data_IF_211922846634
#
_entry.id   IF_211922846634
#
_cell.length_a   1.000
_cell.length_b   1.000
_cell.length_c   1.000
_cell.angle_alpha   90.00
_cell.angle_beta   90.00
_cell.angle_gamma   90.00
#
_symmetry.space_group_name_H-M   'P 1'
#
loop_
_entity.id
_entity.type
_entity.pdbx_description
1 polymer ?
#
# COMPACT_ATOMS: atom_id res chain seq x y z
N UNK A 1 -62.05 -48.15 21.63
CA UNK A 1 -60.71 -48.12 21.53
C UNK A 1 -60.13 -46.87 20.88
N UNK A 2 -59.21 -46.14 21.72
CA UNK A 2 -58.43 -45.20 21.13
C UNK A 2 -57.73 -44.16 22.29
N UNK A 3 -56.54 -44.19 22.24
CA UNK A 3 -55.48 -42.99 21.65
C UNK A 3 -53.93 -43.15 21.32
N UNK A 4 -54.06 -42.12 20.02
CA UNK A 4 -52.94 -41.55 20.16
C UNK A 4 -51.78 -41.61 20.55
N UNK A 5 -50.14 -40.90 20.07
CA UNK A 5 -49.14 -40.40 19.92
C UNK A 5 -47.87 -41.59 19.61
N UNK A 6 -46.21 -41.60 18.65
CA UNK A 6 -45.95 -40.29 18.73
C UNK A 6 -45.14 -40.14 17.20
N UNK A 7 -44.92 -38.66 17.12
CA UNK A 7 -43.93 -38.17 15.89
C UNK A 7 -42.76 -38.85 16.54
N UNK A 8 -41.72 -39.27 15.36
CA UNK A 8 -39.99 -39.34 15.57
C UNK A 8 -39.67 -38.38 14.54
N UNK A 9 -39.23 -36.91 15.42
CA UNK A 9 -38.08 -36.05 14.62
C UNK A 9 -36.77 -36.86 14.96
N UNK A 10 -36.44 -37.30 13.70
CA UNK A 10 -34.90 -37.32 14.22
C UNK A 10 -34.26 -35.81 14.05
N UNK A 11 -33.99 -35.47 14.70
CA UNK A 11 -33.04 -34.52 14.95
C UNK A 11 -31.50 -34.77 14.65
N UNK A 12 -31.36 -34.92 13.33
CA UNK A 12 -29.49 -34.52 12.68
C UNK A 12 -28.83 -33.03 13.52
N UNK A 13 -28.50 -33.47 14.80
CA UNK A 13 -27.80 -32.36 14.84
C UNK A 13 -26.09 -32.44 14.53
N UNK A 14 -26.27 -31.90 13.79
CA UNK A 14 -24.55 -32.16 13.09
C UNK A 14 -23.97 -31.39 13.89
N UNK A 15 -23.12 -31.80 14.75
CA UNK A 15 -22.68 -31.42 15.66
C UNK A 15 -21.08 -30.37 14.47
N UNK A 16 -21.24 -29.44 14.51
CA UNK A 16 -19.90 -28.25 13.75
C UNK A 16 -18.86 -28.86 14.75
N UNK A 17 -17.80 -29.65 14.70
CA UNK A 17 -16.90 -29.67 14.94
C UNK A 17 -16.36 -28.14 14.29
N UNK A 18 -15.92 -27.00 15.41
CA UNK A 18 -14.90 -26.31 15.14
C UNK A 18 -13.98 -26.77 14.29
N UNK A 19 -13.12 -26.55 13.24
CA UNK A 19 -11.89 -26.84 12.57
C UNK A 19 -11.87 -25.20 13.11
N UNK A 20 -10.47 -24.71 13.29
CA UNK A 20 -10.05 -23.39 13.56
C UNK A 20 -9.64 -23.24 12.35
N UNK A 21 -10.53 -22.09 11.77
CA UNK A 21 -9.87 -21.69 10.91
C UNK A 21 -9.03 -21.22 10.65
N UNK A 22 -7.62 -21.73 10.12
CA UNK A 22 -6.75 -21.17 9.70
C UNK A 22 -6.13 -20.97 8.21
N UNK A 23 -5.80 -20.15 7.75
CA UNK A 23 -5.07 -19.96 6.57
C UNK A 23 -4.55 -21.24 5.94
N UNK A 24 -5.37 -21.98 4.73
CA UNK A 24 -4.73 -23.21 4.30
C UNK A 24 -3.13 -22.87 3.87
N UNK A 25 -3.35 -21.90 2.99
CA UNK A 25 -1.52 -21.10 2.57
C UNK A 25 -0.84 -20.82 3.85
N UNK A 26 -1.76 -20.42 4.74
CA UNK A 26 -0.68 -19.75 5.66
C UNK A 26 -1.23 -19.78 7.33
N UNK A 27 -0.08 -21.67 7.58
CA UNK A 27 -0.81 -21.62 8.85
C UNK A 27 -0.28 -20.90 10.47
N UNK A 28 0.58 -20.18 10.29
CA UNK A 28 1.03 -19.43 11.12
C UNK A 28 0.63 -18.35 11.57
N UNK A 29 -0.79 -17.48 11.00
CA UNK A 29 -1.57 -16.69 11.09
C UNK A 29 -3.16 -17.24 11.43
N UNK A 30 -3.32 -17.60 13.16
CA UNK A 30 -4.83 -17.65 13.78
C UNK A 30 -6.04 -16.68 13.31
N UNK A 31 -6.78 -17.01 12.64
CA UNK A 31 -8.48 -15.69 12.66
C UNK A 31 -8.53 -16.25 14.26
N UNK A 32 -8.54 -15.60 14.97
CA UNK A 32 -9.37 -15.34 16.07
C UNK A 32 -11.00 -16.09 16.46
N UNK A 33 -11.26 -17.19 17.34
CA UNK A 33 -12.61 -17.66 17.80
C UNK A 33 -12.63 -16.93 18.87
N UNK A 34 -11.96 -15.94 19.20
CA UNK A 34 -12.26 -15.21 20.53
C UNK A 34 -13.52 -14.00 20.15
N UNK A 35 -13.30 -13.46 19.39
CA UNK A 35 -13.64 -12.28 18.27
C UNK A 35 -14.72 -12.87 17.39
N UNK A 36 -15.76 -12.41 16.92
CA UNK A 36 -16.83 -12.70 16.25
C UNK A 36 -16.90 -11.54 15.49
N UNK A 37 -16.38 -12.11 13.70
CA UNK A 37 -15.93 -11.31 12.25
C UNK A 37 -17.45 -10.07 12.39
N UNK A 38 -18.39 -10.44 12.90
CA UNK A 38 -19.27 -9.44 13.09
C UNK A 38 -19.33 -8.39 14.32
N UNK A 39 -18.20 -8.67 15.09
CA UNK A 39 -17.87 -7.69 16.23
C UNK A 39 -16.80 -6.54 15.73
N UNK A 40 -15.08 -7.50 15.28
CA UNK A 40 -14.36 -6.76 14.99
C UNK A 40 -13.72 -7.37 13.88
N UNK A 41 -13.86 -6.91 13.01
CA UNK A 41 -13.31 -8.30 11.82
C UNK A 41 -12.03 -8.39 11.59
N UNK A 42 -11.32 -7.03 11.81
CA UNK A 42 -9.83 -6.79 12.28
C UNK A 42 -9.64 -7.42 13.11
N UNK A 43 -9.73 -7.22 14.37
CA UNK A 43 -9.53 -7.82 15.41
C UNK A 43 -9.47 -9.03 14.80
N UNK A 44 -10.85 -9.66 15.00
CA UNK A 44 -10.97 -11.11 14.31
C UNK A 44 -9.98 -11.52 13.06
N UNK A 45 -8.97 -11.21 12.49
CA UNK A 45 -8.09 -11.53 11.60
C UNK A 45 -6.70 -11.48 12.28
N UNK A 46 -6.31 -10.22 12.92
CA UNK A 46 -4.95 -9.73 13.44
C UNK A 46 -4.84 -10.22 15.24
N UNK A 47 -5.67 -10.96 15.88
CA UNK A 47 -5.86 -10.31 17.40
C UNK A 47 -4.06 -10.98 17.84
N UNK A 48 -3.86 -10.21 18.83
CA UNK A 48 -2.45 -9.84 19.12
C UNK A 48 -2.85 -10.56 20.15
N UNK A 49 -3.82 -10.98 21.07
CA UNK A 49 -3.52 -12.30 21.99
C UNK A 49 -3.24 -13.61 21.29
N UNK A 50 -3.63 -13.76 20.24
CA UNK A 50 -3.56 -14.82 19.74
C UNK A 50 -2.49 -15.62 18.53
N UNK A 51 -1.70 -14.06 18.25
CA UNK A 51 -0.81 -13.39 17.32
C UNK A 51 -0.01 -12.87 17.45
N UNK A 52 1.91 -13.79 17.52
CA UNK A 52 2.49 -12.37 17.95
C UNK A 52 2.92 -11.96 16.58
N UNK A 53 3.16 -10.91 16.24
CA UNK A 53 3.61 -10.18 15.05
C UNK A 53 4.48 -10.48 13.90
N UNK A 54 5.31 -11.42 14.22
CA UNK A 54 6.23 -11.86 13.32
C UNK A 54 4.85 -13.04 12.74
N UNK A 55 4.02 -13.02 13.25
CA UNK A 55 3.42 -14.40 13.14
C UNK A 55 2.06 -13.99 11.97
N UNK A 56 1.69 -12.35 11.38
CA UNK A 56 1.18 -11.83 10.71
C UNK A 56 1.79 -12.26 9.36
N UNK A 57 0.54 -12.59 8.46
CA UNK A 57 0.90 -12.37 6.81
C UNK A 57 1.83 -11.62 6.33
N UNK A 58 1.01 -9.86 7.32
CA UNK A 58 1.84 -8.83 6.70
C UNK A 58 2.77 -8.32 6.78
N UNK A 59 3.53 -9.24 7.94
CA UNK A 59 4.70 -9.05 8.44
C UNK A 59 5.91 -10.30 7.97
N UNK A 60 4.93 -11.21 7.37
CA UNK A 60 5.99 -12.65 7.11
C UNK A 60 6.19 -12.26 5.53
N UNK A 61 5.03 -11.78 4.63
CA UNK A 61 4.97 -11.58 3.17
C UNK A 61 5.17 -10.19 2.60
N UNK A 62 4.64 -9.42 3.30
CA UNK A 62 4.78 -8.04 2.95
C UNK A 62 5.84 -7.19 3.10
N UNK A 63 7.16 -7.80 4.38
CA UNK A 63 7.72 -7.62 4.28
C UNK A 63 9.14 -7.91 3.83
N UNK A 64 9.16 -8.55 2.90
CA UNK A 64 9.65 -9.73 2.60
C UNK A 64 11.52 -9.25 1.36
N UNK A 65 10.88 -8.15 0.61
CA UNK A 65 11.86 -7.15 -0.20
C UNK A 65 12.77 -6.33 1.05
N UNK A 66 12.19 -5.67 1.71
CA UNK A 66 12.67 -4.91 2.78
C UNK A 66 13.54 -5.69 3.92
N UNK A 67 12.93 -6.71 4.33
CA UNK A 67 13.80 -7.76 5.11
C UNK A 67 15.19 -7.80 4.57
N UNK A 68 14.87 -8.48 3.24
CA UNK A 68 16.30 -8.58 2.21
C UNK A 68 17.14 -8.11 1.91
N UNK A 69 16.53 -6.67 1.81
CA UNK A 69 17.08 -5.65 1.36
C UNK A 69 17.91 -4.70 2.83
N UNK A 70 17.10 -4.58 3.70
CA UNK A 70 17.75 -4.87 5.17
C UNK A 70 19.44 -5.23 5.20
N UNK A 71 19.16 -6.34 5.24
CA UNK A 71 20.62 -7.36 5.29
C UNK A 71 21.19 -6.68 4.77
N UNK A 72 21.04 -6.63 3.16
CA UNK A 72 22.03 -6.46 2.35
C UNK A 72 22.98 -5.12 2.00
N UNK A 73 22.12 -3.60 2.60
CA UNK A 73 22.48 -2.94 2.60
C UNK A 73 23.53 -2.96 3.89
N UNK A 74 23.11 -3.44 5.27
CA UNK A 74 23.49 -3.40 5.81
C UNK A 74 25.34 -3.89 5.74
N UNK A 75 25.63 -5.04 5.30
CA UNK A 75 26.87 -5.95 4.71
C UNK A 75 27.07 -5.16 3.53
N UNK A 76 26.71 -4.15 2.77
CA UNK A 76 27.29 -3.80 1.75
C UNK A 76 28.39 -2.95 2.49
N UNK A 77 29.31 -2.76 1.49
CA UNK A 77 30.60 -2.11 1.22
C UNK A 77 30.65 -1.01 0.35
N UNK A 78 29.79 -1.09 -0.22
CA UNK A 78 29.22 0.18 -1.25
C UNK A 78 30.20 1.49 -1.06
N UNK A 79 30.64 2.25 -1.61
CA UNK A 79 31.66 3.67 -1.00
C UNK A 79 30.76 4.66 -0.95
N UNK A 80 30.06 5.09 -1.50
CA UNK A 80 28.94 6.12 -1.31
C UNK A 80 28.09 5.96 -0.21
N UNK A 81 27.55 4.54 0.19
CA UNK A 81 27.17 4.30 1.07
C UNK A 81 27.84 4.67 2.61
N UNK A 82 28.93 3.86 2.39
CA UNK A 82 29.38 4.26 3.71
C UNK A 82 29.90 5.73 3.92
N UNK A 83 30.30 6.45 2.71
CA UNK A 83 30.47 7.92 2.87
C UNK A 83 29.44 8.67 3.71
N UNK A 84 27.87 7.95 3.41
CA UNK A 84 26.73 8.66 4.06
C UNK A 84 26.50 8.22 5.28
N UNK A 85 27.19 7.36 5.27
CA UNK A 85 27.02 6.60 7.23
C UNK A 85 27.85 7.30 8.01
N UNK A 86 29.15 7.34 7.57
CA UNK A 86 30.02 7.90 8.38
C UNK A 86 29.38 9.71 8.68
N UNK A 87 28.95 10.25 7.67
CA UNK A 87 27.76 11.45 8.12
C UNK A 87 27.08 11.35 9.26
N UNK A 88 26.18 10.18 9.34
CA UNK A 88 25.43 9.96 10.46
C UNK A 88 25.78 9.43 11.62
N UNK A 89 26.69 8.63 11.67
CA UNK A 89 27.99 8.61 12.65
C UNK A 89 28.07 9.67 13.41
N UNK A 90 29.11 10.74 12.48
CA UNK A 90 29.76 11.60 13.15
C UNK A 90 28.83 12.89 14.35
N UNK A 91 27.45 11.88 14.10
CA UNK A 91 26.21 12.81 14.76
C UNK A 91 25.96 12.05 16.07
N UNK A 92 26.40 10.97 16.31
CA UNK A 92 26.61 10.11 17.14
C UNK A 92 27.07 9.96 18.46
N UNK A 93 26.38 10.55 19.90
CA UNK A 93 27.18 10.81 21.01
C UNK A 93 28.62 9.73 21.09
N UNK A 94 30.02 9.67 21.22
CA UNK A 94 30.78 8.62 21.37
C UNK A 94 30.66 8.16 22.46
N UNK A 95 30.88 6.68 22.37
CA UNK A 95 30.34 5.57 23.25
C UNK A 95 28.80 4.54 22.76
N UNK A 96 28.41 5.91 22.03
CA UNK A 96 26.35 5.29 21.60
C UNK A 96 26.43 4.51 19.94
N UNK A 97 27.73 4.59 19.53
CA UNK A 97 28.00 4.23 18.29
C UNK A 97 27.98 2.28 17.80
N UNK A 98 26.94 1.60 18.92
CA UNK A 98 26.88 0.45 18.48
C UNK A 98 26.45 -0.38 17.40
N UNK A 99 26.59 -1.69 17.21
CA UNK A 99 26.54 -2.42 16.26
C UNK A 99 25.09 -2.16 15.71
N UNK A 100 24.16 -2.21 17.04
CA UNK A 100 22.94 -2.14 16.47
C UNK A 100 22.57 -0.58 16.01
N UNK A 101 23.24 0.29 16.98
CA UNK A 101 23.14 1.60 16.69
C UNK A 101 23.49 1.64 14.57
N UNK A 102 24.15 1.35 14.39
CA UNK A 102 25.04 1.54 12.90
C UNK A 102 24.29 0.39 11.76
N UNK A 103 23.36 -0.56 12.56
CA UNK A 103 22.35 -1.12 12.18
C UNK A 103 20.65 -0.64 11.64
N UNK A 104 20.05 0.33 12.99
CA UNK A 104 19.21 1.28 12.82
C UNK A 104 19.61 2.50 12.13
N UNK A 105 20.35 3.16 12.06
CA UNK A 105 21.36 4.20 11.00
C UNK A 105 20.88 3.91 9.67
N UNK A 106 21.71 2.53 8.87
CA UNK A 106 21.59 1.86 7.60
C UNK A 106 20.02 1.77 6.87
N UNK A 107 19.16 1.36 8.35
CA UNK A 107 17.80 0.92 7.86
C UNK A 107 17.25 2.15 7.67
N UNK A 108 17.30 3.38 8.81
CA UNK A 108 16.61 4.58 8.25
C UNK A 108 17.04 5.08 7.05
N UNK A 109 18.65 5.35 6.67
CA UNK A 109 19.00 5.85 5.69
C UNK A 109 18.03 5.33 4.33
N UNK A 110 17.28 4.10 4.19
CA UNK A 110 16.80 3.50 3.34
C UNK A 110 15.20 4.39 3.01
N UNK A 111 14.86 5.40 3.47
CA UNK A 111 14.16 5.86 3.65
C UNK A 111 14.50 7.51 3.88
N UNK A 112 15.61 8.42 4.24
CA UNK A 112 16.21 9.25 4.13
C UNK A 112 16.01 10.02 2.78
N UNK A 113 15.21 11.46 3.16
CA UNK A 113 14.71 12.22 2.08
C UNK A 113 16.29 13.00 1.33
N UNK A 114 17.46 13.42 1.76
CA UNK A 114 18.43 13.91 1.42
C UNK A 114 18.97 13.09 0.46
N UNK A 115 19.28 11.55 0.89
CA UNK A 115 19.85 10.71 -0.23
C UNK A 115 19.08 9.81 -0.51
N UNK A 116 17.95 10.01 -0.95
CA UNK A 116 17.20 8.89 -1.79
C UNK A 116 17.97 8.70 -3.18
N UNK A 117 18.16 9.49 -4.37
CA UNK A 117 18.49 9.42 -5.50
C UNK A 117 19.46 8.18 -5.60
N UNK A 118 20.77 8.33 -4.48
CA UNK A 118 21.95 7.67 -4.51
C UNK A 118 21.59 6.25 -4.04
N UNK A 119 20.06 6.07 -2.50
CA UNK A 119 19.63 4.86 -2.00
C UNK A 119 19.17 4.23 -2.96
N UNK A 120 18.07 4.82 -4.03
CA UNK A 120 17.04 4.27 -4.80
C UNK A 120 17.92 3.54 -5.81
N UNK A 121 19.09 3.76 -6.58
CA UNK A 121 19.96 3.33 -7.72
C UNK A 121 20.58 2.42 -6.76
N UNK A 122 21.39 2.11 -5.37
CA UNK A 122 22.06 1.27 -4.69
C UNK A 122 20.90 -0.05 -4.64
N UNK A 123 19.80 0.36 -4.04
CA UNK A 123 18.92 -0.47 -3.86
C UNK A 123 18.38 -1.28 -4.91
N UNK A 124 18.19 -0.42 -6.15
CA UNK A 124 17.89 -1.08 -7.32
C UNK A 124 18.93 -2.45 -7.39
N UNK A 125 20.42 -1.65 -7.47
CA UNK A 125 21.91 -2.44 -7.59
C UNK A 125 21.76 -3.71 -7.30
N UNK A 126 21.76 -3.64 -5.63
CA UNK A 126 21.66 -5.11 -4.60
C UNK A 126 20.51 -5.89 -4.96
N UNK A 127 18.97 -4.92 -5.44
CA UNK A 127 18.24 -5.94 -5.75
C UNK A 127 18.66 -6.68 -6.62
N UNK A 128 19.14 -6.57 -7.98
CA UNK A 128 19.33 -7.10 -8.85
C UNK A 128 20.53 -8.01 -8.97
N UNK A 129 21.62 -7.55 -8.42
CA UNK A 129 22.48 -8.59 -8.07
C UNK A 129 22.11 -9.57 -7.21
N UNK A 130 21.28 -9.58 -6.21
CA UNK A 130 21.31 -10.76 -5.73
C UNK A 130 19.57 -11.58 -5.74
N UNK A 131 19.09 -10.85 -7.08
CA UNK A 131 17.43 -11.51 -7.27
C UNK A 131 16.61 -10.99 -6.54
N UNK A 132 16.45 -9.93 -5.75
CA UNK A 132 15.30 -9.67 -5.02
C UNK A 132 14.27 -8.76 -5.38
N UNK A 133 13.44 -9.37 -6.41
CA UNK A 133 12.61 -8.60 -7.37
C UNK A 133 11.53 -9.52 -7.52
N UNK A 134 10.56 -9.44 -8.36
CA UNK A 134 9.91 -10.33 -9.14
C UNK A 134 10.70 -12.00 -9.96
N UNK A 135 10.30 -13.14 -9.75
CA UNK A 135 10.52 -13.59 -10.44
C UNK A 135 9.85 -13.60 -12.10
N UNK A 136 10.00 -14.17 -12.86
CA UNK A 136 9.56 -14.33 -14.47
C UNK A 136 7.92 -14.59 -13.89
N UNK A 137 7.46 -15.78 -13.38
CA UNK A 137 6.05 -15.76 -12.81
C UNK A 137 5.37 -15.02 -12.12
N UNK A 138 5.91 -14.25 -11.09
CA UNK A 138 5.55 -13.34 -10.42
C UNK A 138 5.26 -11.90 -10.71
N UNK A 139 6.40 -11.85 -12.02
CA UNK A 139 6.38 -10.46 -13.03
C UNK A 139 4.69 -10.72 -14.35
N UNK A 140 4.69 -11.96 -14.84
CA UNK A 140 3.36 -11.87 -15.01
C UNK A 140 2.02 -12.54 -14.69
N UNK A 141 2.21 -12.53 -13.25
CA UNK A 141 0.92 -12.32 -12.42
C UNK A 141 0.10 -11.11 -12.34
N UNK A 142 1.97 -10.44 -11.95
CA UNK A 142 1.52 -9.04 -11.95
C UNK A 142 1.42 -8.00 -12.96
N UNK A 143 1.38 -8.12 -13.92
CA UNK A 143 0.91 -7.83 -15.42
C UNK A 143 -0.40 -7.88 -15.44
N UNK A 144 -0.67 -9.24 -15.23
CA UNK A 144 -1.90 -9.93 -15.40
C UNK A 144 -2.93 -9.45 -14.66
N UNK A 145 -3.02 -9.16 -13.38
CA UNK A 145 -3.52 -8.57 -12.24
C UNK A 145 -3.81 -6.73 -12.85
N UNK A 146 -2.62 -5.99 -13.14
CA UNK A 146 -2.68 -5.06 -13.66
C UNK A 146 -3.37 -4.93 -14.69
N UNK A 147 -3.11 -5.80 -15.85
CA UNK A 147 -4.24 -5.56 -16.88
C UNK A 147 -6.07 -5.53 -16.44
N UNK A 148 -6.14 -6.69 -16.05
CA UNK A 148 -7.57 -6.85 -15.61
C UNK A 148 -8.13 -5.78 -14.80
N UNK A 149 -7.41 -4.98 -13.28
CA UNK A 149 -8.36 -3.89 -13.08
C UNK A 149 -7.91 -3.14 -13.90
N UNK A 150 -7.24 -2.74 -14.94
CA UNK A 150 -7.37 -1.68 -16.13
C UNK A 150 -8.22 -1.99 -16.66
N UNK A 151 -8.67 -3.06 -16.90
CA UNK A 151 -9.61 -3.61 -18.38
C UNK A 151 -10.98 -2.96 -17.67
N UNK A 152 -11.04 -3.59 -16.30
CA UNK A 152 -12.43 -3.77 -15.71
C UNK A 152 -12.57 -2.22 -14.96
N UNK A 153 -11.79 -1.24 -14.93
CA UNK A 153 -12.69 0.45 -14.85
C UNK A 153 -12.62 0.63 -16.06
N UNK A 154 -11.82 0.46 -17.29
CA UNK A 154 -12.49 1.15 -18.32
C UNK A 154 -13.68 0.55 -18.99
N UNK A 155 -13.86 -0.30 -18.98
CA UNK A 155 -15.18 -1.25 -18.61
C UNK A 155 -16.27 -0.14 -18.03
N UNK A 156 -16.16 0.40 -16.52
CA UNK A 156 -17.45 0.72 -15.71
C UNK A 156 -17.44 2.03 -16.19
N UNK A 157 -15.71 2.48 -16.51
CA UNK A 157 -15.85 3.94 -16.99
C UNK A 157 -16.90 5.00 -18.33
N UNK A 158 -16.77 3.17 -19.01
CA UNK A 158 -17.36 3.11 -20.98
C UNK A 158 -18.88 2.75 -20.30
N UNK A 159 -19.24 2.45 -19.43
CA UNK A 159 -20.59 2.42 -18.95
C UNK A 159 -20.80 3.60 -18.19
N UNK A 160 -20.96 4.58 -17.92
CA UNK A 160 -21.17 5.86 -17.42
C UNK A 160 -21.39 6.74 -18.83
N UNK A 161 -22.91 6.17 -18.89
CA UNK A 161 -23.25 6.53 -19.96
C UNK A 161 -23.71 8.04 -19.61
N UNK A 162 -24.21 8.85 -18.59
CA UNK A 162 -23.99 9.92 -18.21
C UNK A 162 -23.12 11.00 -17.90
N UNK A 163 -21.79 10.36 -18.58
CA UNK A 163 -20.49 10.99 -18.82
C UNK A 163 -20.06 11.59 -19.89
N UNK A 164 -20.27 12.35 -20.35
CA UNK A 164 -19.52 12.71 -21.78
C UNK A 164 -18.74 13.19 -22.11
N UNK A 165 -17.75 13.38 -21.54
CA UNK A 165 -15.90 13.08 -21.46
C UNK A 165 -15.61 11.77 -21.05
N UNK A 166 -16.37 10.53 -21.08
CA UNK A 166 -16.09 9.34 -20.33
C UNK A 166 -14.77 8.61 -21.00
N UNK A 167 -14.61 8.97 -22.41
CA UNK A 167 -13.58 8.38 -23.70
C UNK A 167 -12.09 9.31 -22.91
N UNK A 168 -12.56 10.03 -22.22
CA UNK A 168 -10.58 10.79 -22.23
C UNK A 168 -10.22 10.27 -21.01
N UNK A 169 -11.13 10.18 -19.92
CA UNK A 169 -11.02 9.27 -18.54
C UNK A 169 -10.34 7.83 -18.98
N UNK A 170 -10.89 7.19 -19.99
CA UNK A 170 -10.80 5.99 -20.60
C UNK A 170 -9.03 6.09 -21.41
N UNK A 171 -9.32 7.24 -22.31
CA UNK A 171 -7.89 7.26 -22.83
C UNK A 171 -6.53 7.44 -21.61
N UNK A 172 -7.01 8.48 -20.46
CA UNK A 172 -6.05 8.58 -19.46
C UNK A 172 -5.78 7.12 -19.10
N UNK A 173 -6.98 6.58 -18.43
CA UNK A 173 -6.38 4.97 -18.06
C UNK A 173 -5.64 4.43 -18.95
N UNK A 174 -6.05 4.47 -20.14
CA UNK A 174 -5.32 3.34 -21.02
C UNK A 174 -3.72 3.49 -20.98
N UNK A 175 -3.45 4.74 -21.78
CA UNK A 175 -1.67 5.64 -21.25
C UNK A 175 -1.14 5.73 -20.20
N UNK A 176 -1.98 5.43 -19.18
CA UNK A 176 -1.47 5.66 -17.86
C UNK A 176 -0.10 4.58 -17.67
N UNK A 177 1.59 4.90 -18.01
CA UNK A 177 2.65 4.01 -17.61
C UNK A 177 2.51 3.40 -16.15
N UNK A 178 2.61 1.77 -15.85
CA UNK A 178 2.94 1.44 -14.69
C UNK A 178 3.93 0.77 -14.66
N UNK A 179 4.55 0.88 -13.33
CA UNK A 179 5.57 0.66 -13.07
C UNK A 179 5.42 -0.19 -11.41
N UNK A 180 6.00 -1.60 -11.82
CA UNK A 180 5.73 -2.87 -10.88
C UNK A 180 7.19 -3.14 -10.28
N UNK A 181 6.88 -3.02 -9.07
CA UNK A 181 8.29 -2.76 -8.42
C UNK A 181 9.86 -2.38 -9.03
N UNK A 182 10.83 -3.44 -9.24
CA UNK A 182 11.97 -3.16 -9.77
C UNK A 182 11.40 -3.05 -11.28
N UNK A 183 11.62 -1.77 -12.20
CA UNK A 183 11.55 -2.10 -12.87
C UNK A 183 12.08 -3.39 -14.28
N UNK A 184 11.54 -3.72 -15.78
CA UNK A 184 12.19 -5.09 -15.88
C UNK A 184 13.53 -4.61 -16.67
N UNK A 185 13.45 -3.74 -16.98
CA UNK A 185 14.45 -2.79 -17.68
C UNK A 185 16.37 -3.23 -16.94
N UNK A 186 15.68 -3.02 -15.54
CA UNK A 186 16.60 -2.78 -14.60
C UNK A 186 16.98 -4.44 -14.24
N UNK A 187 16.36 -5.21 -14.48
CA UNK A 187 16.38 -6.42 -14.96
C UNK A 187 17.25 -6.91 -15.93
N UNK A 188 16.64 -6.61 -17.14
CA UNK A 188 17.67 -7.33 -18.70
C UNK A 188 18.77 -6.41 -18.13
N UNK A 189 19.08 -5.44 -18.19
CA UNK A 189 20.30 -4.93 -18.06
C UNK A 189 20.86 -4.21 -16.63
N UNK A 190 21.05 -5.17 -15.90
CA UNK A 190 22.30 -5.10 -14.90
C UNK A 190 23.05 -4.01 -14.76
N UNK A 191 23.78 -3.75 -15.86
CA UNK A 191 24.88 -2.84 -16.00
C UNK A 191 24.11 -1.15 -15.61
N UNK A 192 22.96 -1.10 -16.19
CA UNK A 192 22.24 0.05 -16.10
C UNK A 192 22.17 1.04 -14.57
N UNK A 193 22.45 0.04 -13.22
CA UNK A 193 22.36 0.76 -12.06
C UNK A 193 24.02 0.86 -11.89
N UNK A 194 24.55 0.06 -12.18
CA UNK A 194 26.13 0.28 -11.90
C UNK A 194 26.56 1.54 -12.77
N UNK A 195 25.91 1.98 -13.95
CA UNK A 195 26.06 3.07 -14.57
C UNK A 195 26.13 4.15 -13.86
N UNK A 196 25.24 4.22 -13.56
CA UNK A 196 24.88 5.29 -12.61
C UNK A 196 25.01 5.69 -11.00
N UNK A 197 25.44 4.33 -10.65
CA UNK A 197 26.14 4.72 -9.44
C UNK A 197 27.73 5.28 -9.30
N UNK A 198 28.26 4.38 -11.02
CA UNK A 198 29.53 5.43 -10.82
C UNK A 198 29.50 6.49 -11.56
N UNK A 199 28.48 7.32 -11.99
CA UNK A 199 28.29 8.35 -12.56
C UNK A 199 28.21 9.37 -10.97
N UNK A 200 27.40 8.85 -10.07
CA UNK A 200 27.14 9.84 -9.09
C UNK A 200 28.46 9.43 -8.21
N UNK A 201 29.78 8.69 -8.12
CA UNK A 201 31.15 8.68 -7.46
C UNK A 201 31.98 9.50 -8.42
N UNK A 202 31.32 9.49 -9.69
CA UNK A 202 32.59 10.31 -10.52
C UNK A 202 31.95 12.14 -10.41
N UNK A 203 31.32 12.25 -10.06
CA UNK A 203 30.80 13.58 -9.50
C UNK A 203 30.83 13.59 -8.33
N UNK A 204 29.92 13.14 -7.14
CA UNK A 204 30.96 13.52 -6.19
C UNK A 204 32.60 13.29 -5.91
N UNK A 205 33.66 12.78 -6.85
CA UNK A 205 35.05 13.24 -6.74
C UNK A 205 35.30 14.82 -7.04
N UNK A 206 34.72 14.88 -8.53
CA UNK A 206 34.83 16.43 -8.63
C UNK A 206 34.42 17.40 -7.89
N UNK A 207 33.34 17.62 -7.49
CA UNK A 207 32.16 18.56 -6.99
C UNK A 207 32.09 18.31 -5.87
N UNK A 208 31.99 17.00 -4.49
CA UNK A 208 31.87 16.94 -3.58
C UNK A 208 33.23 17.47 -2.37
N UNK A 209 34.44 16.84 -2.89
CA UNK A 209 35.30 17.04 -2.31
C UNK A 209 35.91 18.49 -2.08
N UNK A 210 35.87 19.58 -3.13
CA UNK A 210 36.25 21.01 -2.73
C UNK A 210 34.90 21.94 -1.95
N UNK A 211 34.06 21.04 -2.04
CA UNK A 211 32.65 21.68 -1.44
C UNK A 211 32.86 21.29 0.35
N UNK A 212 33.53 20.41 0.57
CA UNK A 212 33.31 20.06 1.81
C UNK A 212 34.03 19.79 2.45
N UNK A 213 35.26 20.23 1.77
CA UNK A 213 37.01 20.90 2.24
C UNK A 213 36.59 23.04 2.56
N UNK A 214 35.59 23.03 1.97
CA UNK A 214 35.73 24.93 2.30
C UNK A 214 34.96 25.35 3.73
N UNK A 215 36.40 25.24 4.28
CA UNK A 215 36.09 26.59 5.72
C UNK A 215 35.50 25.63 6.99
N UNK A 216 34.87 26.57 7.91
CA UNK A 216 33.81 25.45 8.69
C UNK A 216 32.83 24.47 8.40
N UNK A 217 32.53 24.27 7.38
CA UNK A 217 31.70 22.93 7.21
C UNK A 217 31.53 22.08 7.94
N UNK A 218 30.68 21.56 8.98
CA UNK A 218 30.39 20.97 10.16
C UNK A 218 29.26 20.03 9.24
N UNK A 219 29.07 18.59 9.97
CA UNK A 219 28.31 17.79 9.69
C UNK A 219 26.70 17.86 8.48
N UNK A 220 26.13 19.06 9.01
CA UNK A 220 25.28 19.26 8.56
C UNK A 220 25.66 19.93 6.94
N UNK A 221 26.45 20.75 6.64
CA UNK A 221 26.58 21.45 5.36
C UNK A 221 27.39 19.94 4.93
N UNK A 222 28.55 18.97 5.50
CA UNK A 222 28.55 18.70 4.50
C UNK A 222 27.69 17.74 3.43
N UNK A 223 25.87 16.91 4.44
CA UNK A 223 25.46 16.22 4.08
C UNK A 223 24.36 16.94 3.39
N UNK A 224 24.18 18.01 3.33
CA UNK A 224 23.36 19.67 2.06
C UNK A 224 24.65 18.98 0.90
N UNK A 225 25.74 19.77 0.82
CA UNK A 225 26.86 19.61 -0.28
C UNK A 225 26.45 18.08 -0.98
N UNK A 226 26.76 17.06 -0.11
CA UNK A 226 26.84 15.56 -0.88
C UNK A 226 25.36 15.72 -1.22
N UNK A 227 24.27 15.60 -0.64
CA UNK A 227 22.68 15.76 -1.33
C UNK A 227 22.51 16.62 -2.40
N UNK A 228 22.98 17.48 -2.31
CA UNK A 228 22.93 18.82 -3.76
C UNK A 228 23.76 18.15 -5.20
N UNK A 229 24.71 17.47 -4.59
CA UNK A 229 26.06 16.85 -5.67
C UNK A 229 25.02 15.64 -6.68
N UNK A 230 24.68 14.88 -5.58
CA UNK A 230 23.81 13.49 -6.30
C UNK A 230 22.60 13.47 -6.71
N UNK A 231 22.27 14.53 -6.20
CA UNK A 231 20.27 15.08 -6.96
C UNK A 231 21.03 15.58 -8.14
N UNK A 232 22.09 16.39 -8.44
CA UNK A 232 22.53 17.24 -9.47
C UNK A 232 23.16 16.17 -10.75
N UNK A 233 24.02 15.34 -9.74
CA UNK A 233 24.12 14.19 -10.49
C UNK A 233 23.16 13.50 -11.32
N UNK A 234 21.87 12.75 -11.01
CA UNK A 234 20.91 12.34 -11.15
C UNK A 234 20.33 12.61 -12.14
N UNK A 235 19.84 14.15 -12.04
CA UNK A 235 19.33 14.79 -12.79
C UNK A 235 20.63 14.78 -14.27
N UNK A 236 21.69 14.81 -14.43
CA UNK A 236 22.60 14.80 -15.31
C UNK A 236 22.60 13.70 -16.56
N UNK A 237 22.64 12.41 -15.66
CA UNK A 237 22.56 11.03 -15.82
C UNK A 237 20.81 10.73 -16.73
N UNK A 238 20.11 11.45 -16.32
CA UNK A 238 18.79 11.05 -16.82
C UNK A 238 18.57 12.10 -17.82
N UNK A 239 18.91 13.04 -18.14
CA UNK A 239 19.40 14.26 -19.08
C UNK A 239 20.05 13.11 -20.00
N UNK A 240 20.69 12.68 -20.40
CA UNK A 240 21.56 11.94 -20.67
C UNK A 240 21.75 11.04 -21.38
N UNK A 241 20.49 10.00 -20.49
CA UNK A 241 20.03 8.36 -21.17
C UNK A 241 18.47 8.38 -21.22
N UNK A 242 18.17 9.67 -21.51
CA UNK A 242 16.21 10.12 -21.60
C UNK A 242 15.41 9.10 -22.27
N UNK A 243 15.99 7.90 -23.00
CA UNK A 243 15.59 7.22 -23.58
C UNK A 243 15.37 6.01 -22.66
N UNK A 244 15.66 6.10 -21.14
CA UNK A 244 15.80 4.73 -20.12
C UNK A 244 14.75 5.13 -19.00
N UNK A 245 14.29 4.33 -18.34
CA UNK A 245 13.20 4.58 -17.23
C UNK A 245 13.79 5.25 -16.04
N UNK A 246 15.20 5.14 -15.85
CA UNK A 246 16.15 6.23 -14.75
C UNK A 246 15.73 6.19 -13.49
N UNK A 247 14.41 5.95 -12.91
CA UNK A 247 14.07 6.07 -11.55
C UNK A 247 13.47 7.77 -11.74
N UNK A 248 13.15 8.32 -12.62
CA UNK A 248 12.42 9.48 -12.72
C UNK A 248 11.66 9.88 -11.93
N UNK A 249 10.76 9.02 -12.54
CA UNK A 249 9.48 8.56 -12.04
C UNK A 249 9.12 8.68 -10.00
N UNK A 250 10.36 8.51 -9.51
CA UNK A 250 10.25 9.15 -7.97
C UNK A 250 11.06 10.17 -7.28
N UNK A 251 11.51 10.58 -8.95
CA UNK A 251 11.74 12.48 -8.71
C UNK A 251 10.17 13.49 -9.57
N UNK A 252 8.63 13.01 -8.49
CA UNK A 252 7.81 13.51 -9.51
C UNK A 252 7.88 15.24 -9.82
N UNK A 253 7.92 15.60 -10.41
CA UNK A 253 7.57 17.27 -10.83
C UNK A 253 6.89 18.12 -9.87
N UNK A 254 5.78 17.44 -9.18
CA UNK A 254 5.10 18.53 -8.67
C UNK A 254 5.81 18.26 -6.92
N UNK A 255 6.90 17.31 -7.17
CA UNK A 255 7.55 17.86 -5.44
C UNK A 255 9.21 17.63 -5.82
N UNK A 256 9.59 18.56 -4.65
CA UNK A 256 10.99 18.39 -4.95
C UNK A 256 11.77 18.14 -4.43
N UNK A 257 10.80 16.42 -4.00
CA UNK A 257 11.76 15.76 -2.71
C UNK A 257 11.04 14.24 -3.32
N UNK A 258 12.25 13.57 -3.99
CA UNK A 258 12.70 11.86 -3.88
C UNK A 258 11.63 10.83 -2.92
N UNK A 259 11.19 10.29 -4.08
CA UNK A 259 10.65 9.12 -2.99
C UNK A 259 11.62 7.81 -2.94
N UNK A 260 11.40 7.12 -1.98
CA UNK A 260 12.35 6.26 -1.64
C UNK A 260 11.38 4.69 -2.12
N UNK A 261 12.09 4.10 -3.16
CA UNK A 261 11.34 2.53 -2.94
C UNK A 261 11.36 1.63 -2.05
N UNK A 262 12.16 1.85 -1.09
CA UNK A 262 11.58 0.96 0.26
C UNK A 262 9.92 1.07 1.23
N UNK A 263 9.11 2.17 0.43
CA UNK A 263 8.13 2.30 0.83
C UNK A 263 7.37 1.16 0.77
N UNK A 264 6.02 0.97 0.85
CA UNK A 264 4.64 0.02 1.03
C UNK A 264 3.66 1.11 0.40
N UNK A 265 2.79 0.62 -0.62
CA UNK A 265 1.86 0.97 -0.97
C UNK A 265 1.98 0.95 -2.78
N UNK A 266 1.60 2.54 -3.14
CA UNK A 266 2.17 2.79 -4.62
C UNK A 266 1.99 4.06 -4.23
N UNK A 267 2.25 4.71 -5.86
CA UNK A 267 2.16 6.16 -5.98
C UNK A 267 1.64 6.74 -6.99
N UNK A 268 0.57 7.52 -7.46
CA UNK A 268 0.16 7.97 -8.38
C UNK A 268 0.38 9.77 -8.25
N UNK A 269 1.48 9.85 -8.61
CA UNK A 269 2.20 11.37 -9.03
C UNK A 269 1.98 11.94 -9.94
N UNK A 270 1.80 11.69 -11.46
CA UNK A 270 1.70 12.25 -12.27
C UNK A 270 0.36 11.54 -13.23
N UNK A 271 -0.66 11.28 -13.71
CA UNK A 271 -1.72 11.36 -14.65
C UNK A 271 -1.05 10.01 -15.58
N UNK A 272 0.24 10.53 -15.82
CA UNK A 272 1.22 9.50 -16.60
C UNK A 272 1.83 8.30 -16.33
N UNK A 273 2.23 8.63 -14.86
CA UNK A 273 2.84 7.22 -13.75
C UNK A 273 2.09 6.71 -12.86
N UNK A 274 1.80 5.33 -12.68
CA UNK A 274 1.68 4.58 -11.25
C UNK A 274 2.47 3.98 -11.19
N UNK A 275 3.14 3.92 -9.95
CA UNK A 275 4.36 3.17 -9.31
C UNK A 275 3.97 2.63 -8.15
N UNK A 276 4.64 1.11 -8.12
CA UNK A 276 4.30 0.40 -7.16
C UNK A 276 5.29 -0.09 -6.16
N UNK A 277 5.36 0.15 -5.23
CA UNK A 277 6.84 -0.04 -4.49
C UNK A 277 7.24 -2.25 -4.49
N UNK A 278 8.39 -2.13 -4.38
CA UNK A 278 8.71 -3.18 -4.14
C UNK A 278 8.29 -4.41 -3.49
N UNK A 279 8.36 -3.85 -2.27
CA UNK A 279 7.28 -4.89 -0.83
C UNK A 279 6.28 -5.05 -1.09
N UNK A 280 5.46 -4.07 -1.56
CA UNK A 280 4.20 -4.61 -1.89
C UNK A 280 3.97 -5.64 -3.51
N UNK A 281 4.80 -5.67 -4.07
CA UNK A 281 4.81 -6.04 -5.35
C UNK A 281 5.12 -8.00 -4.99
N UNK A 282 6.41 -8.09 -4.08
CA UNK A 282 6.97 -9.06 -3.93
C UNK A 282 5.69 -10.89 -3.42
N UNK A 283 4.89 -10.02 -3.30
CA UNK A 283 3.80 -11.25 -3.33
C UNK A 283 3.53 -11.81 -4.21
N UNK A 284 3.74 -11.35 -4.98
CA UNK A 284 3.29 -12.42 -6.19
C UNK A 284 4.52 -13.46 -6.82
N UNK A 285 5.28 -13.15 -5.82
CA UNK A 285 6.55 -14.42 -5.99
C UNK A 285 5.97 -15.32 -5.10
N UNK A 286 4.68 -15.36 -4.50
CA UNK A 286 4.39 -16.36 -3.07
C UNK A 286 3.66 -17.44 -3.81
N UNK A 287 4.03 -19.04 -3.88
CA UNK A 287 2.93 -19.85 -4.63
C UNK A 287 1.90 -20.19 -3.80
N UNK A 288 0.95 -20.88 -4.63
CA UNK A 288 -0.44 -21.09 -3.94
C UNK A 288 -0.96 -20.46 -2.96
N UNK A 289 -0.89 -18.88 -3.01
CA UNK A 289 -2.16 -17.98 -3.08
C UNK A 289 -3.18 -18.13 -3.26
N UNK A 290 -4.38 -18.06 -2.53
CA UNK A 290 -5.70 -18.04 -3.11
C UNK A 290 -5.69 -16.80 -3.67
N UNK A 291 -6.49 -16.45 -4.81
CA UNK A 291 -6.84 -15.85 -5.85
C UNK A 291 -7.32 -14.56 -4.96
N UNK A 292 -8.55 -14.88 -3.99
CA UNK A 292 -8.82 -13.48 -3.37
C UNK A 292 -8.30 -12.96 -2.19
N UNK A 293 -7.13 -13.55 -1.66
CA UNK A 293 -6.35 -13.26 -0.75
C UNK A 293 -5.34 -12.17 -1.48
N UNK A 294 -4.96 -12.90 -2.75
CA UNK A 294 -3.97 -11.64 -3.69
C UNK A 294 -4.69 -10.60 -4.05
N UNK A 295 -5.32 -10.19 -4.65
CA UNK A 295 -6.66 -9.60 -4.63
C UNK A 295 -7.01 -9.04 -4.12
N UNK A 296 -7.07 -8.86 -2.81
CA UNK A 296 -7.37 -8.11 -1.36
C UNK A 296 -6.10 -7.69 -1.08
N UNK A 297 -5.42 -8.24 -1.44
CA UNK A 297 -3.86 -7.67 -0.96
C UNK A 297 -3.25 -6.79 -2.28
N UNK A 298 -2.70 -7.29 -2.80
CA UNK A 298 -2.14 -6.76 -4.22
C UNK A 298 -2.71 -5.78 -4.76
N UNK A 299 -3.87 -6.76 -5.35
CA UNK A 299 -4.68 -5.89 -6.24
C UNK A 299 -5.53 -4.88 -5.55
N UNK A 300 -5.82 -4.61 -4.07
CA UNK A 300 -6.70 -3.70 -3.79
C UNK A 300 -5.53 -2.33 -3.92
N UNK A 301 -4.17 -2.42 -3.44
CA UNK A 301 -3.08 -1.47 -3.52
C UNK A 301 -3.10 -0.65 -4.98
N UNK A 302 -3.10 -2.32 -5.82
CA UNK A 302 -3.37 -1.87 -7.58
C UNK A 302 -4.74 -1.21 -8.10
N UNK A 303 -5.85 -1.53 -7.88
CA UNK A 303 -7.01 -0.99 -7.78
C UNK A 303 -6.67 0.76 -7.27
N UNK A 304 -6.26 0.49 -5.67
CA UNK A 304 -6.54 1.94 -4.88
C UNK A 304 -5.90 3.28 -5.43
N UNK A 305 -4.40 2.97 -5.99
CA UNK A 305 -3.61 3.54 -7.04
C UNK A 305 -4.44 4.04 -8.84
N UNK A 306 -5.11 3.62 -9.01
CA UNK A 306 -5.79 3.70 -10.20
C UNK A 306 -7.06 4.59 -9.96
N UNK A 307 -7.67 4.47 -9.05
CA UNK A 307 -8.96 5.29 -8.59
C UNK A 307 -8.34 6.46 -8.37
N UNK A 308 -7.05 7.08 -7.64
CA UNK A 308 -6.44 8.26 -7.90
C UNK A 308 -6.52 8.52 -9.24
N UNK A 309 -6.14 8.02 -9.86
CA UNK A 309 -6.22 8.83 -11.25
C UNK A 309 -7.58 9.33 -11.74
N UNK A 310 -8.99 8.74 -11.26
CA UNK A 310 -10.24 9.39 -12.00
C UNK A 310 -11.24 9.80 -10.80
N UNK A 311 -10.80 9.88 -9.78
CA UNK A 311 -11.30 10.82 -8.48
C UNK A 311 -10.51 11.66 -7.88
N UNK A 312 -10.83 12.73 -8.01
CA UNK A 312 -9.96 14.05 -7.01
C UNK A 312 -11.10 15.38 -7.18
N UNK A 313 -11.18 15.61 -5.90
CA UNK A 313 -12.12 16.98 -5.77
C UNK A 313 -11.63 18.04 -6.52
N UNK A 314 -10.42 18.19 -6.11
CA UNK A 314 -9.56 19.21 -6.48
C UNK A 314 -8.83 19.74 -7.97
N UNK A 315 -8.94 18.63 -8.65
CA UNK A 315 -8.25 17.97 -9.84
C UNK A 315 -8.68 19.26 -11.27
N UNK A 316 -7.05 19.73 -11.56
CA UNK A 316 -7.23 20.56 -12.50
C UNK A 316 -7.25 19.75 -13.81
N UNK A 317 -7.20 18.49 -13.40
CA UNK A 317 -6.59 17.67 -14.71
C UNK A 317 -7.80 17.96 -16.19
N UNK A 318 -7.83 17.87 -17.40
CA UNK A 318 -8.73 18.35 -18.20
C UNK A 318 -9.56 16.91 -18.27
N UNK A 319 -9.33 15.63 -18.68
CA UNK A 319 -10.35 15.06 -18.32
C UNK A 319 -10.85 14.76 -17.29
N UNK A 320 -10.74 15.20 -16.35
CA UNK A 320 -11.76 14.67 -14.87
C UNK A 320 -12.55 16.26 -14.73
N UNK A 321 -12.69 17.16 -15.27
CA UNK A 321 -13.28 18.02 -15.26
C UNK A 321 -14.64 18.26 -15.65
N UNK A 322 -15.16 17.32 -16.74
CA UNK A 322 -16.86 17.25 -16.77
C UNK A 322 -17.81 16.49 -14.97
N UNK A 323 -16.57 15.30 -14.93
CA UNK A 323 -17.14 14.44 -13.96
C UNK A 323 -16.88 15.33 -12.63
N UNK A 324 -15.73 16.27 -11.93
CA UNK A 324 -15.74 16.42 -11.03
C UNK A 324 -17.18 17.93 -11.06
N UNK A 325 -17.38 18.19 -11.87
CA UNK A 325 -18.57 19.20 -12.03
C UNK A 325 -19.59 18.69 -11.74
N UNK A 326 -20.29 17.20 -12.30
CA UNK A 326 -21.38 16.57 -11.84
C UNK A 326 -21.85 16.42 -10.70
N UNK A 327 -23.12 16.75 -10.72
CA UNK A 327 -23.43 16.89 -8.65
C UNK A 327 -23.48 15.15 -8.42
N UNK A 328 -23.53 13.97 -9.00
CA UNK A 328 -23.34 12.79 -8.63
C UNK A 328 -21.80 12.72 -8.31
N UNK A 329 -21.32 13.13 -8.38
CA UNK A 329 -19.65 13.43 -8.09
C UNK A 329 -19.67 14.20 -6.72
N UNK A 330 -20.53 15.14 -6.68
CA UNK A 330 -20.47 16.09 -5.51
C UNK A 330 -21.39 15.08 -4.30
N UNK A 331 -22.50 14.96 -4.86
CA UNK A 331 -22.85 13.55 -3.63
C UNK A 331 -22.23 12.67 -3.26
N UNK A 332 -21.17 12.07 -4.46
CA UNK A 332 -20.48 10.79 -3.64
C UNK A 332 -19.76 11.26 -2.64
N UNK A 333 -18.99 12.39 -2.79
CA UNK A 333 -17.94 13.42 -2.04
C UNK A 333 -19.05 14.14 -0.62
N UNK A 334 -19.95 14.13 -0.48
CA UNK A 334 -20.83 14.36 0.27
C UNK A 334 -20.77 12.99 1.47
N UNK A 335 -21.49 12.21 0.72
CA UNK A 335 -21.31 10.70 1.37
C UNK A 335 -20.18 10.31 2.29
N UNK A 336 -19.06 10.40 1.13
CA UNK A 336 -17.68 9.85 1.64
C UNK A 336 -17.68 10.46 2.96
N UNK A 337 -17.49 11.97 3.06
CA UNK A 337 -16.86 13.11 3.90
C UNK A 337 -18.15 12.91 4.98
N UNK A 338 -19.13 12.68 5.45
CA UNK A 338 -20.12 12.56 5.93
C UNK A 338 -20.10 10.67 6.83
N UNK A 339 -19.53 10.07 5.91
CA UNK A 339 -19.19 8.69 6.30
C UNK A 339 -17.97 8.55 7.37
N UNK A 340 -16.58 9.13 6.83
CA UNK A 340 -15.70 8.83 7.49
C UNK A 340 -15.80 10.12 8.78
N UNK A 341 -16.84 11.27 8.61
CA UNK A 341 -17.06 12.11 9.42
C UNK A 341 -17.72 11.41 11.05
N UNK A 342 -18.35 10.26 11.00
CA UNK A 342 -18.72 9.61 11.84
C UNK A 342 -18.00 8.70 12.81
N UNK A 343 -17.05 8.69 12.53
CA UNK A 343 -15.75 8.04 12.81
C UNK A 343 -14.81 9.29 14.11
N UNK A 344 -14.57 8.44 15.34
CA UNK A 344 -13.83 9.23 16.30
C UNK A 344 -13.01 8.01 17.03
N UNK A 345 -12.17 9.32 17.83
CA UNK A 345 -11.67 8.21 18.99
C UNK A 345 -11.51 8.87 20.55
N UNK A 346 -11.33 8.40 22.07
CA UNK A 346 -11.66 8.52 23.01
C UNK A 346 -10.13 9.25 23.37
N UNK A 347 -9.81 9.89 23.29
CA UNK A 347 -8.57 10.81 24.57
C UNK A 347 -8.67 10.73 25.68
N UNK A 348 -8.31 9.30 25.85
CA UNK A 348 -8.28 8.91 28.05
C UNK A 348 -7.54 9.58 28.70
N UNK A 349 -6.52 10.80 27.80
CA UNK A 349 -5.39 11.09 28.81
C UNK A 349 -6.15 12.88 29.23
N UNK A 350 -7.08 13.14 28.89
CA UNK A 350 -8.56 14.30 29.25
C UNK A 350 -9.28 13.60 30.55
N UNK A 351 -9.66 14.49 31.22
CA UNK A 351 -10.62 14.29 32.35
C UNK A 351 -11.81 15.22 32.53
N UNK A 352 -12.70 15.03 31.95
CA UNK A 352 -13.48 13.42 31.44
C UNK A 352 -12.73 13.06 29.79
N UNK A 353 -12.54 12.04 29.28
CA UNK A 353 -12.51 11.79 28.32
C UNK A 353 -12.44 12.54 26.95
N UNK A 354 -11.65 13.00 25.90
CA UNK A 354 -12.29 13.87 24.82
C UNK A 354 -12.45 13.09 23.51
N UNK A 355 -13.86 13.18 23.16
CA UNK A 355 -14.22 12.36 21.56
C UNK A 355 -13.21 13.45 20.79
N UNK A 356 -11.85 12.81 20.06
CA UNK A 356 -11.81 13.23 19.22
C UNK A 356 -12.32 12.61 18.27
N UNK A 357 -13.22 13.59 16.79
CA UNK A 357 -13.61 12.98 15.60
C UNK A 357 -12.89 13.66 14.57
N UNK A 358 -12.61 12.18 13.55
CA UNK A 358 -12.07 12.26 12.10
C UNK A 358 -12.67 13.60 11.22
N UNK A 359 -11.90 14.22 10.73
CA UNK A 359 -12.51 15.35 9.78
C UNK A 359 -12.64 14.58 7.73
N UNK A 360 -14.12 13.81 7.89
CA UNK A 360 -14.48 13.29 6.73
C UNK A 360 -13.69 13.63 5.46
N UNK A 361 -13.80 15.15 5.28
CA UNK A 361 -13.05 15.52 3.77
C UNK A 361 -11.18 15.60 3.85
N UNK A 362 -10.65 14.74 4.94
CA UNK A 362 -9.71 14.66 5.02
C UNK A 362 -9.44 13.34 4.40
N UNK A 363 -10.70 12.62 4.90
CA UNK A 363 -10.58 11.08 4.99
C UNK A 363 -11.13 10.79 3.24
N UNK A 364 -11.74 11.44 2.90
CA UNK A 364 -12.94 10.85 1.90
C UNK A 364 -11.82 10.04 0.66
N UNK A 365 -10.92 10.85 0.02
CA UNK A 365 -10.20 10.54 -1.12
C UNK A 365 -9.49 9.27 -0.96
N UNK A 366 -8.69 8.78 0.16
CA UNK A 366 -8.26 7.51 0.90
C UNK A 366 -9.27 6.35 0.71
N UNK A 367 -10.24 6.76 1.45
CA UNK A 367 -11.47 6.07 1.56
C UNK A 367 -12.05 5.71 0.48
N UNK A 368 -12.32 6.35 -0.44
CA UNK A 368 -13.37 6.10 -1.59
C UNK A 368 -12.52 5.27 -2.32
N UNK A 369 -11.16 5.57 -2.50
CA UNK A 369 -10.07 4.47 -3.48
C UNK A 369 -10.36 3.29 -2.59
N UNK A 370 -10.01 2.93 -1.72
CA UNK A 370 -10.10 1.77 -0.66
C UNK A 370 -11.77 1.06 -0.83
N UNK A 371 -12.49 1.81 -1.02
CA UNK A 371 -13.97 1.01 -1.21
C UNK A 371 -13.98 1.06 -2.60
N UNK A 372 -13.90 1.62 -3.93
CA UNK A 372 -13.94 1.31 -4.83
C UNK A 372 -13.26 0.34 -5.51
N UNK A 373 -12.32 0.12 -5.19
CA UNK A 373 -10.77 -0.85 -5.43
C UNK A 373 -11.22 -1.96 -4.59
N UNK A 374 -11.82 -1.96 -3.98
CA UNK A 374 -13.20 -3.33 -3.56
C UNK A 374 -13.43 -4.05 -4.01
N UNK A 375 -14.61 -2.92 -4.14
CA UNK A 375 -15.79 -3.57 -5.09
C UNK A 375 -15.46 -3.78 -6.64
N UNK A 376 -14.33 -2.74 -7.17
CA UNK A 376 -14.19 -3.49 -9.02
C UNK A 376 -13.01 -5.15 -8.84
N UNK A 377 -12.33 -5.20 -7.62
CA UNK A 377 -12.00 -6.52 -7.84
C UNK A 377 -13.30 -7.49 -7.26
N UNK A 378 -13.71 -7.60 -6.19
CA UNK A 378 -14.95 -8.30 -5.81
C UNK A 378 -16.06 -8.57 -7.52
N UNK A 379 -16.10 -7.64 -8.53
CA UNK A 379 -16.34 -8.27 -9.24
C UNK A 379 -15.71 -8.80 -10.69
N UNK A 380 -14.46 -8.82 -10.89
CA UNK A 380 -13.43 -9.62 -11.21
C UNK A 380 -13.07 -10.62 -10.42
N UNK A 381 -13.42 -11.05 -9.21
CA UNK A 381 -13.34 -12.71 -8.61
C UNK A 381 -15.28 -12.64 -8.91
N UNK A 382 -15.95 -12.41 -8.88
CA UNK A 382 -17.32 -13.08 -9.34
C UNK A 382 -16.83 -13.72 -10.80
N UNK A 383 -16.49 -13.37 -11.61
CA UNK A 383 -16.00 -14.39 -12.56
C UNK A 383 -15.42 -15.15 -11.86
N UNK A 384 -14.99 -15.74 -11.34
CA UNK A 384 -14.61 -17.32 -10.72
C UNK A 384 -15.51 -18.71 -10.66
N UNK A 385 -14.85 -19.59 -10.72
CA UNK A 385 -16.01 -20.69 -10.28
C UNK A 385 -16.06 -20.52 -9.10
N UNK A 386 -15.31 -20.52 -8.30
CA UNK A 386 -14.93 -20.55 -6.67
C UNK A 386 -15.91 -19.17 -6.12
N UNK A 387 -16.29 -18.56 -6.81
CA UNK A 387 -16.57 -17.40 -5.74
C UNK A 387 -16.71 -16.61 -4.60
N UNK A 388 -17.70 -17.71 -4.17
CA UNK A 388 -17.95 -17.65 -2.63
C UNK A 388 -16.79 -18.23 -1.49
N UNK A 389 -16.09 -18.87 -2.12
CA UNK A 389 -14.70 -19.18 -1.74
C UNK A 389 -13.72 -17.99 -1.73
N UNK A 390 -13.50 -17.43 -3.07
CA UNK A 390 -12.85 -16.63 -3.30
C UNK A 390 -12.78 -14.94 -2.64
N UNK A 391 -14.38 -15.25 -2.29
CA UNK A 391 -14.99 -13.95 -1.33
C UNK A 391 -14.59 -13.65 0.16
N UNK A 392 -14.31 -15.24 0.39
CA UNK A 392 -14.03 -15.05 2.24
C UNK A 392 -12.77 -14.88 2.12
N UNK A 393 -11.92 -15.08 1.28
CA UNK A 393 -10.30 -15.21 1.16
C UNK A 393 -10.01 -13.94 0.71
N UNK A 394 -11.14 -12.98 -0.22
CA UNK A 394 -10.95 -11.48 -0.49
C UNK A 394 -11.15 -10.72 0.96
N UNK A 395 -12.29 -11.08 1.50
CA UNK A 395 -12.35 -10.53 3.20
C UNK A 395 -10.79 -10.71 4.15
N UNK A 396 -11.18 -11.78 4.40
CA UNK A 396 -9.71 -12.27 5.27
C UNK A 396 -7.93 -11.25 4.89
N UNK A 397 -8.07 -11.09 3.52
CA UNK A 397 -7.11 -10.24 2.61
C UNK A 397 -7.15 -9.09 3.13
N UNK A 398 -8.31 -7.98 3.48
CA UNK A 398 -8.65 -7.29 3.38
C UNK A 398 -8.03 -7.05 5.40
N UNK A 399 -8.04 -7.81 5.97
CA UNK A 399 -8.31 -8.21 7.31
C UNK A 399 -6.58 -8.41 7.62
N UNK A 400 -6.02 -8.86 6.94
CA UNK A 400 -4.75 -9.20 6.95
C UNK A 400 -3.82 -7.81 6.45
N UNK A 401 -4.22 -7.15 5.45
CA UNK A 401 -3.28 -6.37 4.91
C UNK A 401 -3.01 -5.01 5.80
N UNK A 402 -3.77 -4.26 6.51
CA UNK A 402 -3.85 -3.22 7.87
C UNK A 402 -3.90 -3.89 9.00
N UNK A 403 -3.33 -5.28 9.08
CA UNK A 403 -2.63 -6.07 10.61
C UNK A 403 -1.88 -4.67 11.12
N UNK A 404 -1.94 -4.01 12.42
CA UNK A 404 -1.14 -2.94 12.87
C UNK A 404 0.19 -3.39 13.03
N UNK A 405 1.48 -2.90 12.91
CA UNK A 405 2.78 -3.78 13.01
C UNK A 405 2.72 -3.42 14.81
N UNK A 406 2.73 -2.75 15.46
CA UNK A 406 2.53 -2.63 17.28
C UNK A 406 1.45 -2.13 17.91
N UNK A 407 0.89 -3.29 18.77
CA UNK A 407 -0.29 -2.83 19.70
C UNK A 407 0.04 -1.54 20.44
N UNK A 408 -1.05 -0.96 20.51
CA UNK A 408 -0.89 0.73 21.41
C UNK A 408 0.05 1.69 20.67
N UNK A 409 0.28 1.58 19.60
CA UNK A 409 0.69 3.21 19.12
C UNK A 409 -0.41 4.22 19.17
N UNK A 410 0.45 5.22 19.29
CA UNK A 410 -0.44 6.57 19.72
C UNK A 410 -1.71 6.77 18.76
N UNK A 411 -2.68 6.52 19.02
CA UNK A 411 -4.04 6.48 17.83
C UNK A 411 -4.32 7.76 17.50
N UNK A 412 -4.14 8.62 18.46
CA UNK A 412 -4.55 10.46 18.24
C UNK A 412 -3.26 10.71 17.20
N UNK A 413 -1.94 10.59 16.77
CA UNK A 413 -1.59 10.88 16.02
C UNK A 413 -1.59 10.60 14.76
N UNK A 414 -2.92 9.90 14.60
CA UNK A 414 -3.23 9.12 12.93
C UNK A 414 -4.43 9.91 12.80
N UNK A 415 -5.33 10.35 13.28
CA UNK A 415 -6.16 11.25 13.38
C UNK A 415 -5.89 12.09 12.12
N UNK A 416 -5.08 13.03 11.74
CA UNK A 416 -5.12 13.74 10.95
C UNK A 416 -4.28 13.67 9.53
N UNK A 417 -4.12 12.44 9.71
CA UNK A 417 -3.41 11.30 7.95
C UNK A 417 -4.83 11.89 7.50
N UNK A 418 -4.66 11.60 5.97
CA UNK A 418 -5.25 11.45 4.61
C UNK A 418 -6.09 9.99 5.06
N UNK A 419 -5.15 9.07 5.29
CA UNK A 419 -5.85 7.63 5.54
C UNK A 419 -6.28 7.24 7.02
N UNK A 420 -7.38 6.58 6.47
CA UNK A 420 -8.36 6.19 7.83
C UNK A 420 -6.86 5.21 8.82
N UNK A 421 -6.68 5.45 10.15
CA UNK A 421 -5.59 4.48 10.68
C UNK A 421 -6.41 3.09 10.49
N UNK A 422 -5.04 2.07 10.19
CA UNK A 422 -5.13 0.66 9.84
C UNK A 422 -5.91 0.05 11.12
N UNK A 423 -5.89 0.41 12.08
CA UNK A 423 -7.12 -0.23 13.46
C UNK A 423 -8.78 0.37 12.97
N UNK A 424 -9.06 0.93 11.89
CA UNK A 424 -10.17 1.16 11.57
C UNK A 424 -10.46 0.97 10.05
N UNK A 425 -9.03 0.92 9.69
CA UNK A 425 -9.42 1.06 7.73
C UNK A 425 -10.41 -0.23 7.45
N UNK A 426 -9.74 -1.66 7.90
CA UNK A 426 -10.06 -2.46 7.52
C UNK A 426 -12.16 -2.63 7.96
N UNK A 427 -12.58 -1.92 8.73
CA UNK A 427 -13.90 -2.35 9.47
C UNK A 427 -14.53 -1.06 8.72
N UNK A 428 -13.92 0.26 8.44
CA UNK A 428 -14.76 0.97 7.54
C UNK A 428 -15.01 0.51 6.13
N UNK A 429 -13.81 0.19 5.55
CA UNK A 429 -13.95 -0.15 4.13
C UNK A 429 -15.00 -1.58 4.37
N UNK A 430 -15.27 -2.43 4.77
CA UNK A 430 -16.15 -3.65 4.62
C UNK A 430 -17.29 -2.82 5.42
N UNK A 431 -17.91 -2.57 5.99
CA UNK A 431 -19.46 -1.64 6.41
C UNK A 431 -19.57 -1.15 5.00
N UNK A 432 -18.93 -0.35 3.86
CA UNK A 432 -19.63 -0.12 2.41
C UNK A 432 -19.25 -1.62 1.59
N UNK A 433 -19.30 -2.61 2.35
CA UNK A 433 -19.27 -3.69 1.45
C UNK A 433 -20.55 -4.23 1.41
N UNK A 434 -21.56 -4.26 1.39
CA UNK A 434 -23.15 -5.14 1.82
C UNK A 434 -22.20 -6.39 1.27
N UNK A 435 -21.83 -7.20 0.87
CA UNK A 435 -21.40 -8.51 0.53
C UNK A 435 -20.83 -9.51 2.06
N UNK A 436 -20.22 -8.33 2.56
CA UNK A 436 -19.02 -8.95 4.05
C UNK A 436 -20.43 -9.57 4.83
N UNK A 437 -21.41 -8.32 4.97
CA UNK A 437 -22.18 -8.48 6.21
C UNK A 437 -23.13 -9.91 5.75
N UNK A 438 -23.04 -10.21 4.33
CA UNK A 438 -23.53 -11.66 3.54
C UNK A 438 -22.88 -12.32 3.78
N UNK A 439 -21.60 -12.82 3.36
CA UNK A 439 -20.63 -13.30 3.91
C UNK A 439 -20.20 -14.35 5.08
N UNK A 440 -19.95 -13.33 6.26
CA UNK A 440 -19.81 -13.80 7.30
C UNK A 440 -21.83 -13.62 7.93
N UNK A 441 -22.60 -13.56 7.60
CA UNK A 441 -23.79 -13.47 8.26
C UNK A 441 -24.34 -12.38 9.23
N UNK A 442 -23.46 -11.54 9.23
CA UNK A 442 -24.04 -10.17 10.03
C UNK A 442 -25.10 -9.54 9.88
N UNK A 443 -25.88 -9.70 10.93
CA UNK A 443 -27.73 -8.79 11.20
C UNK A 443 -27.36 -7.16 11.67
N UNK A 444 -28.79 -6.64 11.08
CA UNK A 444 -29.12 -5.49 11.82
C UNK A 444 -28.30 -5.72 13.56
N UNK A 445 -27.77 -4.64 13.68
CA UNK A 445 -27.36 -4.59 15.38
C UNK A 445 -26.22 -5.16 15.61
N UNK A 446 -25.46 -5.36 14.53
CA UNK A 446 -23.92 -6.35 14.74
C UNK A 446 -23.21 -5.00 14.41
N UNK A 447 -22.02 -4.66 14.97
CA UNK A 447 -20.71 -3.67 14.96
C UNK A 447 -20.36 -3.52 13.38
N UNK A 448 -20.13 -4.83 12.77
CA UNK A 448 -20.19 -4.93 11.29
C UNK A 448 -20.97 -5.22 10.32
N UNK A 449 -22.07 -4.94 10.81
CA UNK A 449 -23.12 -5.00 9.54
C UNK A 449 -23.55 -3.74 8.79
N UNK A 450 -23.36 -3.21 7.51
CA UNK A 450 -23.02 -3.11 6.80
C UNK A 450 -23.97 -1.57 7.20
N UNK A 451 -22.89 -0.19 6.39
CA UNK A 451 -23.71 1.08 6.87
C UNK A 451 -25.02 0.99 6.41
N UNK A 452 -25.35 2.17 7.27
CA UNK A 452 -26.84 2.60 6.56
C UNK A 452 -26.83 3.15 5.19
N UNK A 453 -26.10 4.12 4.72
CA UNK A 453 -25.96 5.32 4.12
C UNK A 453 -24.40 4.62 3.09
N UNK A 454 -24.58 3.26 2.00
CA UNK A 454 -23.88 2.95 1.22
C UNK A 454 -23.21 3.84 -0.18
N UNK A 455 -22.47 4.95 0.37
CA UNK A 455 -21.67 5.39 -0.87
C UNK A 455 -21.38 5.18 -2.28
N UNK A 456 -21.36 5.66 -3.20
CA UNK A 456 -21.04 5.41 -4.35
C UNK A 456 -20.65 6.13 -5.40
N UNK A 457 -19.23 6.29 -5.81
CA UNK A 457 -18.74 7.21 -6.39
C UNK A 457 -19.36 7.33 -8.19
N UNK A 458 -19.69 6.38 -8.91
CA UNK A 458 -19.74 6.22 -10.27
C UNK A 458 -21.47 5.67 -10.30
N UNK A 459 -22.22 5.67 -9.95
CA UNK A 459 -23.61 5.38 -10.65
C UNK A 459 -24.21 4.96 -11.38
N UNK A 460 -24.28 4.03 -11.75
CA UNK A 460 -24.98 3.70 -13.18
C UNK A 460 -25.74 4.42 -14.02
N UNK A 461 -26.53 5.01 -13.34
CA UNK A 461 -28.10 6.07 -13.67
C UNK A 461 -27.91 7.31 -12.86
#
# INVERSE_FOLDING_TARGET
>A
MLPIKALLFLSLSVAYASAEERFEFDRHQRVSHKISPCKNFLEHVCNFEENHPDQLFKNRVWSGFRNQMEVLLVESKDSGLERIRELFYAEVPAGQLTPEAKKQITIKLTRDKQFVPYMNALIVKLAVENKVHLTPEGRRKADEMVREIRLKLIQKFRGLKWLSNREEIVHALQIAKILVGIPQEYIDHPEYAHEMIESFERDVIKFYGPLAQRGSCNVTCKKEALSAVLLDSFHRYNKAHSNRTNLDYLLPSSSKIPSAITGFGGRNVDPKFIFFYPDTMHVFNVHGMAKGLLYSTAGLVIGHEFFHSVWHHESTQHYLREYVADRRFMESVDCYSEYYSNYYLMDNSTSPPLKVSFNGLVKMEEGYADIQAARLLMQILSEDRDYHEQLKWFFYGLGSLWCPYVPGENRLKKVNSPHMPAFLRTNAVLRQLPEFSTAFSCREGDDMYRAESICEAFPVN
#
